data_IF_692052964480
#
_entry.id   IF_692052964480
#
_cell.length_a   1.000
_cell.length_b   1.000
_cell.length_c   1.000
_cell.angle_alpha   90.00
_cell.angle_beta   90.00
_cell.angle_gamma   90.00
#
_symmetry.space_group_name_H-M   'P 1'
#
loop_
_entity.id
_entity.type
_entity.pdbx_description
1 polymer ?
#
# COMPACT_ATOMS: atom_id res chain seq x y z
N UNK A 1 3.34 -78.20 -7.72
CA UNK A 1 2.37 -77.54 -8.54
C UNK A 1 2.99 -75.71 -8.53
N UNK A 2 3.19 -75.02 -9.05
CA UNK A 2 3.99 -74.06 -8.78
C UNK A 2 2.94 -72.55 -8.64
N UNK A 3 2.49 -71.92 -7.80
CA UNK A 3 1.79 -70.97 -7.77
C UNK A 3 2.31 -69.82 -8.02
N UNK A 4 2.52 -69.35 -9.56
CA UNK A 4 2.86 -67.65 -9.61
C UNK A 4 2.15 -66.80 -8.87
N UNK A 5 2.67 -66.40 -8.00
CA UNK A 5 2.31 -65.00 -7.75
C UNK A 5 2.54 -63.21 -8.37
N UNK A 6 1.48 -63.16 -9.02
CA UNK A 6 1.97 -61.68 -10.09
C UNK A 6 1.62 -61.10 -9.20
N UNK A 7 2.58 -60.33 -8.57
CA UNK A 7 2.72 -58.79 -8.00
C UNK A 7 2.13 -57.75 -8.88
N UNK A 8 0.97 -56.90 -8.50
CA UNK A 8 0.87 -56.17 -9.07
C UNK A 8 1.68 -54.53 -8.30
N UNK A 9 2.49 -54.36 -9.07
CA UNK A 9 3.14 -53.24 -8.98
C UNK A 9 1.84 -51.53 -9.08
N UNK A 10 1.70 -50.79 -8.17
CA UNK A 10 0.52 -49.89 -7.74
C UNK A 10 1.39 -48.72 -7.94
N UNK A 11 1.42 -48.01 -9.09
CA UNK A 11 2.24 -46.99 -9.02
C UNK A 11 1.69 -45.72 -8.36
N UNK A 12 1.53 -45.68 -7.49
CA UNK A 12 0.71 -43.98 -6.70
C UNK A 12 1.40 -42.93 -7.47
N UNK A 13 0.89 -42.19 -8.17
CA UNK A 13 1.22 -40.68 -8.94
C UNK A 13 0.78 -40.05 -8.08
N UNK A 14 2.05 -39.44 -7.28
CA UNK A 14 1.67 -38.37 -6.67
C UNK A 14 1.60 -37.25 -7.59
N UNK A 15 0.58 -36.84 -7.87
CA UNK A 15 -0.03 -35.35 -8.81
C UNK A 15 0.78 -34.24 -7.36
N UNK A 16 1.68 -33.58 -7.44
CA UNK A 16 2.07 -32.65 -7.06
C UNK A 16 1.33 -31.41 -7.54
N UNK A 17 0.33 -31.24 -6.44
CA UNK A 17 -0.08 -29.69 -6.98
C UNK A 17 0.34 -28.75 -6.96
N UNK A 18 1.68 -28.33 -7.89
CA UNK A 18 2.18 -26.96 -8.03
C UNK A 18 0.92 -26.15 -7.71
N UNK A 19 0.85 -25.39 -6.77
CA UNK A 19 0.11 -24.45 -6.11
C UNK A 19 0.55 -23.08 -7.14
N UNK A 20 0.35 -22.76 -8.04
CA UNK A 20 0.62 -20.84 -8.41
C UNK A 20 0.74 -20.01 -7.32
N UNK A 21 1.94 -20.24 -6.91
CA UNK A 21 2.00 -19.12 -6.07
C UNK A 21 2.26 -18.07 -6.14
N UNK A 22 1.33 -16.89 -6.60
CA UNK A 22 1.99 -15.89 -6.65
C UNK A 22 3.21 -14.88 -5.83
N UNK A 23 3.54 -14.12 -6.11
CA UNK A 23 3.96 -13.22 -5.37
C UNK A 23 3.47 -12.68 -4.01
N UNK A 24 3.76 -13.19 -2.81
CA UNK A 24 3.15 -12.28 -1.45
C UNK A 24 2.82 -11.10 -1.34
N UNK A 25 1.80 -10.78 -1.44
CA UNK A 25 1.26 -9.49 -0.89
C UNK A 25 0.51 -9.30 0.43
N UNK A 26 0.82 -7.71 0.70
CA UNK A 26 0.45 -7.38 2.33
C UNK A 26 -0.39 -6.30 1.84
N UNK A 27 -1.74 -6.05 2.66
CA UNK A 27 -2.28 -4.71 3.28
C UNK A 27 -2.12 -4.45 4.34
N UNK A 28 -2.05 -2.82 4.12
CA UNK A 28 -1.81 -1.91 5.10
C UNK A 28 -2.47 -0.90 5.39
N UNK A 29 -2.88 -0.99 6.64
CA UNK A 29 -3.70 0.05 7.38
C UNK A 29 -3.26 1.27 8.48
N UNK A 30 -3.40 2.13 8.38
CA UNK A 30 -2.88 3.04 9.34
C UNK A 30 -3.22 4.19 9.11
N UNK A 31 -2.53 5.62 10.10
CA UNK A 31 -2.82 6.76 10.44
C UNK A 31 -1.94 7.36 9.97
N UNK A 32 -2.06 8.68 8.93
CA UNK A 32 -1.02 9.74 9.27
C UNK A 32 -1.11 11.15 9.92
N UNK A 33 -0.36 11.41 11.18
CA UNK A 33 -0.58 12.95 12.07
C UNK A 33 0.94 13.35 11.42
N UNK A 34 0.77 14.70 11.93
CA UNK A 34 1.72 15.87 11.98
C UNK A 34 1.54 16.68 12.97
N UNK A 35 2.49 16.40 14.02
CA UNK A 35 2.92 16.82 14.84
C UNK A 35 1.28 16.33 16.29
N UNK A 36 1.12 15.57 15.94
CA UNK A 36 -0.25 14.84 16.36
C UNK A 36 -1.41 15.01 16.31
N UNK A 37 -1.68 16.03 15.10
CA UNK A 37 -2.60 16.34 13.89
C UNK A 37 -2.88 15.39 13.07
N UNK A 38 -4.25 15.00 12.84
CA UNK A 38 -4.34 13.68 11.72
C UNK A 38 -4.23 14.50 10.63
N UNK A 39 -3.67 14.10 9.52
CA UNK A 39 -3.99 14.41 7.76
C UNK A 39 -5.40 14.48 7.36
N UNK A 40 -6.13 15.39 7.04
CA UNK A 40 -7.35 15.21 6.46
C UNK A 40 -7.36 15.14 5.09
N UNK A 41 -6.52 15.62 4.21
CA UNK A 41 -6.56 15.46 3.15
C UNK A 41 -4.82 15.36 2.72
N UNK A 42 -4.74 14.28 1.54
CA UNK A 42 -3.61 14.08 0.77
C UNK A 42 -3.12 12.53 0.27
N UNK A 43 -2.62 12.26 0.06
CA UNK A 43 -1.55 10.79 0.12
C UNK A 43 -1.37 10.87 0.38
N UNK A 44 -0.83 8.90 0.43
CA UNK A 44 0.13 8.17 1.17
C UNK A 44 1.07 7.43 -0.08
N UNK A 45 2.23 7.45 -0.36
CA UNK A 45 2.77 7.17 -1.46
C UNK A 45 3.79 5.79 -0.84
N UNK A 46 3.58 4.57 -1.36
CA UNK A 46 4.64 3.47 -1.02
C UNK A 46 5.43 3.00 -2.15
N UNK A 47 6.55 3.01 -1.94
CA UNK A 47 7.49 2.48 -2.75
C UNK A 47 8.49 1.21 -2.47
N UNK A 48 8.37 0.38 -2.93
CA UNK A 48 9.33 -0.85 -2.92
C UNK A 48 10.80 -0.68 -2.71
N UNK A 49 11.51 -0.82 -1.61
CA UNK A 49 13.31 -0.55 -1.64
C UNK A 49 13.56 -1.78 -2.61
N UNK A 50 14.69 -1.15 -3.13
CA UNK A 50 15.90 -2.28 -3.50
C UNK A 50 15.29 -2.93 -4.80
N UNK A 51 14.22 -2.45 -5.69
CA UNK A 51 13.70 -3.16 -6.70
C UNK A 51 13.19 -1.76 -8.26
N UNK A 52 13.01 -2.71 -9.11
CA UNK A 52 12.01 -1.63 -10.06
C UNK A 52 10.58 -1.73 -9.51
N UNK A 53 9.92 -1.14 -9.06
CA UNK A 53 8.45 -1.08 -8.80
C UNK A 53 8.15 0.29 -9.10
N UNK A 54 7.26 0.26 -9.49
CA UNK A 54 5.94 1.38 -9.71
C UNK A 54 5.47 1.63 -7.69
N UNK A 55 5.67 3.67 -7.70
CA UNK A 55 5.01 3.83 -6.17
C UNK A 55 3.28 3.26 -6.56
N UNK A 56 2.72 2.94 -5.28
CA UNK A 56 1.33 2.75 -5.00
C UNK A 56 1.13 4.13 -4.00
N UNK A 57 -0.38 4.09 -4.52
CA UNK A 57 -0.55 6.00 -4.12
C UNK A 57 -2.18 5.19 -3.26
N UNK A 58 -2.55 5.38 -1.69
CA UNK A 58 -3.33 5.60 -1.50
C UNK A 58 -3.85 7.05 -0.71
N UNK A 59 -5.37 7.37 -0.63
CA UNK A 59 -5.63 8.57 -0.33
C UNK A 59 -5.94 8.34 1.13
N UNK A 60 -5.73 9.66 1.74
CA UNK A 60 -6.14 9.52 3.25
C UNK A 60 -7.45 9.99 3.11
N UNK A 61 -8.40 9.53 4.39
CA UNK A 61 -9.35 9.78 4.97
C UNK A 61 -9.74 11.11 5.43
N UNK A 62 -10.39 11.46 5.87
CA UNK A 62 -10.79 12.69 6.13
C UNK A 62 -10.52 12.51 7.85
N UNK A 63 -10.33 11.55 8.67
CA UNK A 63 -10.27 11.15 10.07
C UNK A 63 -8.32 10.71 9.74
N UNK A 64 -7.66 10.55 9.13
CA UNK A 64 -6.14 10.39 8.84
C UNK A 64 -6.12 9.11 8.49
N UNK A 65 -6.45 8.25 8.43
CA UNK A 65 -6.65 6.56 7.74
C UNK A 65 -5.93 6.64 6.25
N UNK A 66 -5.50 5.94 6.31
CA UNK A 66 -4.90 5.15 5.03
C UNK A 66 -5.11 3.86 4.89
N UNK A 67 -5.55 3.03 3.79
CA UNK A 67 -5.12 1.75 3.46
C UNK A 67 -4.72 1.22 1.90
N UNK A 68 -4.12 0.45 2.13
CA UNK A 68 -3.19 -0.23 0.61
C UNK A 68 -3.53 -1.77 0.89
N UNK A 69 -4.13 -2.25 -0.44
CA UNK A 69 -4.07 -3.44 -0.92
C UNK A 69 -3.68 -4.41 -1.73
N UNK A 70 -3.16 -5.50 -1.60
CA UNK A 70 -2.45 -6.24 -2.44
C UNK A 70 -1.14 -5.77 -3.04
N UNK A 71 -0.22 -5.13 -2.16
CA UNK A 71 0.88 -4.16 -2.32
C UNK A 71 2.18 -5.89 -2.02
N UNK A 72 3.33 -4.96 -2.82
CA UNK A 72 4.53 -5.86 -2.52
C UNK A 72 5.00 -5.87 -1.31
N UNK A 73 5.38 -7.29 -0.63
CA UNK A 73 6.14 -7.17 0.95
C UNK A 73 7.63 -6.98 0.70
N UNK A 74 7.89 -6.75 1.84
CA UNK A 74 9.03 -6.41 2.03
C UNK A 74 9.42 -4.93 2.71
N UNK A 75 10.77 -4.53 2.83
CA UNK A 75 11.04 -2.58 2.88
C UNK A 75 10.35 -1.96 1.68
N UNK A 76 9.85 -0.89 2.20
CA UNK A 76 8.93 0.04 1.69
C UNK A 76 9.61 1.44 2.23
N UNK A 77 9.39 2.03 1.34
CA UNK A 77 9.49 3.66 1.50
C UNK A 77 8.79 4.33 1.45
N UNK A 78 8.20 5.36 1.96
CA UNK A 78 6.61 6.44 2.54
C UNK A 78 7.35 7.59 1.95
N UNK A 79 6.64 8.03 1.11
CA UNK A 79 5.70 9.23 1.11
C UNK A 79 4.65 9.97 1.52
N UNK A 80 4.69 10.86 1.88
CA UNK A 80 2.97 11.51 2.45
C UNK A 80 2.87 12.95 1.36
N UNK A 81 2.05 13.36 0.78
CA UNK A 81 1.73 14.43 0.90
C UNK A 81 0.59 14.99 1.00
N UNK A 82 0.77 16.48 1.25
CA UNK A 82 -0.76 17.36 1.67
C UNK A 82 -1.43 17.82 0.71
N UNK A 83 -2.22 17.23 -0.03
CA UNK A 83 -2.99 17.82 -0.64
C UNK A 83 -3.82 19.43 -0.74
N UNK A 84 -3.56 20.50 -0.75
CA UNK A 84 -4.24 21.50 -0.61
C UNK A 84 -5.78 21.46 -1.49
N UNK A 85 -6.84 21.34 -0.81
CA UNK A 85 -8.48 21.45 -1.28
C UNK A 85 -8.95 22.94 -1.77
N UNK A 86 -7.90 23.76 -1.38
CA UNK A 86 -8.72 24.85 -1.95
C UNK A 86 -7.80 25.64 -3.29
N UNK A 87 -7.19 24.63 -3.48
CA UNK A 87 -5.86 24.54 -5.15
C UNK A 87 -7.32 24.53 -5.90
N UNK A 88 -7.20 25.60 -6.74
CA UNK A 88 -8.47 25.31 -8.18
C UNK A 88 -7.46 25.63 -9.09
N UNK A 89 -7.62 23.41 -9.50
CA UNK A 89 -6.95 23.52 -10.76
C UNK A 89 -7.65 24.11 -11.87
N UNK A 90 -7.56 24.98 -12.75
CA UNK A 90 -8.17 25.47 -13.83
C UNK A 90 -8.25 23.82 -14.81
N UNK A 91 -9.62 23.54 -14.73
CA UNK A 91 -9.71 22.55 -15.56
C UNK A 91 -10.54 22.87 -16.64
N UNK A 92 -9.95 22.33 -17.74
CA UNK A 92 -10.09 22.59 -19.32
C UNK A 92 -11.46 22.46 -19.32
N UNK A 93 -12.83 22.79 -19.72
CA UNK A 93 -13.63 22.79 -20.30
C UNK A 93 -15.07 22.66 -18.83
N UNK A 94 -15.60 21.63 -19.13
CA UNK A 94 -17.28 21.49 -18.47
C UNK A 94 -16.84 20.34 -17.14
N UNK A 95 -15.45 20.30 -17.41
CA UNK A 95 -14.85 19.40 -15.84
C UNK A 95 -15.03 20.11 -14.29
N UNK A 96 -16.09 19.62 -13.61
CA UNK A 96 -16.15 20.49 -12.55
C UNK A 96 -15.17 19.89 -11.29
N UNK A 97 -14.74 20.25 -10.54
CA UNK A 97 -14.21 19.65 -9.37
C UNK A 97 -14.90 18.88 -8.37
N UNK A 98 -14.78 17.01 -8.30
CA UNK A 98 -15.44 16.84 -7.26
C UNK A 98 -15.62 17.75 -5.47
N UNK A 99 -16.52 17.94 -4.63
CA UNK A 99 -16.42 18.77 -3.79
C UNK A 99 -15.33 17.88 -2.98
N UNK A 100 -14.96 18.56 -1.80
CA UNK A 100 -13.68 18.26 -0.68
C UNK A 100 -14.69 16.59 0.08
N UNK A 101 -14.28 16.01 0.37
CA UNK A 101 -14.04 15.03 1.56
C UNK A 101 -14.32 15.41 2.95
N UNK A 102 -13.87 16.35 3.05
CA UNK A 102 -14.01 16.79 4.59
C UNK A 102 -13.90 18.52 4.34
N UNK A 103 -14.01 19.13 5.42
CA UNK A 103 -13.74 20.43 5.51
C UNK A 103 -12.18 21.41 5.22
N UNK A 104 -12.55 21.93 3.95
CA UNK A 104 -10.71 22.68 3.54
C UNK A 104 -9.88 23.17 4.58
N UNK A 105 -10.74 23.86 6.10
CA UNK A 105 -10.22 24.40 6.75
C UNK A 105 -9.44 23.81 7.74
N UNK A 106 -9.46 22.17 7.96
CA UNK A 106 -8.95 21.37 8.32
C UNK A 106 -7.42 20.74 7.80
N UNK A 107 -7.22 21.25 6.51
CA UNK A 107 -6.05 21.76 5.91
C UNK A 107 -4.93 22.27 6.47
N UNK A 108 -3.70 21.53 6.20
CA UNK A 108 -2.51 22.47 6.76
C UNK A 108 -1.37 21.38 6.36
N UNK A 109 -0.44 22.61 5.79
CA UNK A 109 0.70 22.13 5.31
C UNK A 109 1.76 21.24 5.93
N UNK A 110 2.47 20.23 5.47
CA UNK A 110 4.01 19.75 5.58
C UNK A 110 4.82 20.10 4.70
N UNK A 111 5.74 19.61 5.79
CA UNK A 111 7.27 19.91 4.93
C UNK A 111 7.67 18.98 3.92
N UNK A 112 7.80 19.57 2.93
CA UNK A 112 8.21 19.24 1.11
C UNK A 112 9.20 18.02 0.78
N UNK A 113 9.88 17.84 2.45
CA UNK A 113 10.67 16.52 2.64
C UNK A 113 9.99 15.21 2.35
N UNK A 114 8.99 15.08 2.75
CA UNK A 114 7.69 13.76 2.75
C UNK A 114 7.32 13.63 1.81
N UNK A 115 7.34 14.32 0.33
CA UNK A 115 6.44 14.19 -0.61
C UNK A 115 6.93 13.23 -1.49
N UNK A 116 8.66 12.67 -1.16
CA UNK A 116 9.36 11.86 -1.97
C UNK A 116 9.03 10.83 -0.81
N UNK A 117 8.57 9.48 -1.09
CA UNK A 117 9.66 8.37 -0.73
C UNK A 117 10.90 8.00 -0.61
N UNK A 118 12.02 8.53 -1.70
CA UNK A 118 13.15 8.21 -1.49
C UNK A 118 14.27 9.21 -0.35
N UNK A 119 13.19 10.26 -0.42
CA UNK A 119 14.07 11.74 0.79
C UNK A 119 13.10 11.67 1.96
N UNK A 120 12.06 11.43 2.17
CA UNK A 120 11.55 11.35 3.00
C UNK A 120 12.07 10.54 4.55
N UNK A 121 12.86 9.76 4.31
CA UNK A 121 13.44 8.87 5.61
C UNK A 121 12.38 7.81 6.35
N UNK A 122 11.18 7.96 5.39
CA UNK A 122 9.87 7.03 6.00
C UNK A 122 10.06 5.23 5.21
N UNK A 123 10.33 4.74 6.16
CA UNK A 123 10.42 3.33 5.66
C UNK A 123 9.66 2.18 6.90
N UNK A 124 8.84 1.11 6.13
CA UNK A 124 8.44 -0.04 6.98
C UNK A 124 8.48 -1.26 6.14
N UNK A 125 8.83 -2.25 6.73
CA UNK A 125 8.99 -3.42 6.78
C UNK A 125 7.35 -4.42 6.66
N UNK A 126 7.29 -4.91 5.37
CA UNK A 126 5.79 -5.44 5.16
C UNK A 126 5.66 -6.79 5.20
N UNK A 127 5.21 -7.73 6.18
CA UNK A 127 4.66 -9.14 5.63
C UNK A 127 3.28 -9.35 4.68
N UNK A 128 3.19 -10.80 4.73
CA UNK A 128 1.99 -10.99 3.95
C UNK A 128 0.85 -10.83 4.73
N UNK A 129 0.18 -10.36 3.88
CA UNK A 129 -1.44 -10.23 4.66
C UNK A 129 -1.48 -8.91 5.45
N UNK A 130 -2.41 -9.02 6.21
CA UNK A 130 -2.17 -7.56 7.09
C UNK A 130 -1.44 -7.16 7.86
N UNK A 131 -1.39 -5.72 7.42
CA UNK A 131 -0.17 -5.04 8.13
C UNK A 131 -0.61 -3.78 8.56
N UNK A 132 -0.23 -3.09 10.17
CA UNK A 132 -0.84 -2.03 10.94
C UNK A 132 0.66 -0.97 11.13
N UNK A 133 0.28 -0.10 10.41
CA UNK A 133 1.73 1.01 10.27
C UNK A 133 0.87 2.38 10.20
N UNK A 134 1.08 3.17 11.49
CA UNK A 134 0.97 4.03 11.47
C UNK A 134 2.51 5.35 10.97
N UNK A 135 1.77 6.66 10.55
CA UNK A 135 2.75 7.38 9.70
C UNK A 135 2.84 8.76 11.11
N UNK A 136 3.64 9.24 11.57
CA UNK A 136 3.75 10.52 12.55
C UNK A 136 5.15 11.41 11.94
N UNK A 137 4.39 12.08 11.76
CA UNK A 137 5.74 13.07 10.96
C UNK A 137 5.87 14.44 11.81
N UNK A 138 6.94 15.03 12.08
CA UNK A 138 7.49 16.06 12.74
C UNK A 138 8.26 16.99 12.18
#
# INVERSE_FOLDING_TARGET
MRCLYRGALVSVVAIGLAGCGGEPRADVTGKVTYNGKPLAFGSVIMLKAGGPGEPTVAEIQPDGTYTFYGIPVGETRIGVVSSNPNFKLELRGDQKQPPPKADPKLWFPIPSKYSQPTDSGLRCSLSAGPNAHDIDLK
#
